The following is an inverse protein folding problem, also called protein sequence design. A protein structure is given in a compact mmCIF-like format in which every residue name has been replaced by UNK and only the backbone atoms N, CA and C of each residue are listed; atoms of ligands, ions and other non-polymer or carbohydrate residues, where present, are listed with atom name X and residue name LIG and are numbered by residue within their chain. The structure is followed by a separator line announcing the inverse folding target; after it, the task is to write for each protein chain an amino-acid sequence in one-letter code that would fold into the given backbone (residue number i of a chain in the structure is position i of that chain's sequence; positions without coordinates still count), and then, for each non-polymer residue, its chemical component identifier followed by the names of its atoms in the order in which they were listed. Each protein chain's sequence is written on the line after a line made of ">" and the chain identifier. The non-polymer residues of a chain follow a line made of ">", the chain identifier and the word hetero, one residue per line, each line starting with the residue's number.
data_IF_416581010674
#
_entry.id   IF_416581010674
#
_cell.length_a   1.000
_cell.length_b   1.000
_cell.length_c   1.000
_cell.angle_alpha   90.00
_cell.angle_beta   90.00
_cell.angle_gamma   90.00
#
_symmetry.space_group_name_H-M   'P 1'
#
loop_
_entity.id
_entity.type
_entity.pdbx_description
1 polymer ?
#
# COMPACT_ATOMS: atom_id res chain seq x y z
N UNK A 1 6.34 -6.72 17.74
CA UNK A 1 5.36 -6.03 16.94
C UNK A 1 5.13 -6.71 16.05
N UNK A 2 4.21 -7.74 14.93
CA UNK A 2 4.15 -8.17 13.85
C UNK A 2 3.74 -6.80 12.96
N UNK A 3 4.82 -6.77 11.72
CA UNK A 3 4.22 -5.65 11.00
C UNK A 3 3.47 -6.39 10.00
N UNK A 4 2.21 -5.71 10.06
CA UNK A 4 1.12 -6.21 8.98
C UNK A 4 1.85 -5.93 8.16
N UNK A 5 1.77 -6.86 6.62
CA UNK A 5 1.80 -7.23 5.06
C UNK A 5 0.09 -6.97 4.88
N UNK A 6 0.73 -5.90 3.46
CA UNK A 6 -0.50 -5.53 2.87
C UNK A 6 0.24 -5.51 0.93
N UNK A 7 -0.75 -5.96 0.43
CA UNK A 7 -0.34 -6.29 -1.48
C UNK A 7 -1.38 -5.48 -1.85
N UNK A 8 -0.60 -4.84 -2.50
CA UNK A 8 -1.82 -4.22 -3.55
C UNK A 8 -1.79 -4.60 -4.94
N UNK A 9 -2.52 -5.37 -5.69
CA UNK A 9 -2.76 -5.95 -7.24
C UNK A 9 -3.49 -4.97 -7.67
N UNK A 10 -2.44 -4.74 -8.85
CA UNK A 10 -2.94 -3.70 -9.83
C UNK A 10 -2.58 -2.46 -9.84
N UNK A 11 -1.50 -2.33 -9.05
CA UNK A 11 -0.60 -0.76 -8.06
C UNK A 11 -0.30 0.25 -9.39
N UNK A 12 -0.40 -0.62 -10.74
CA UNK A 12 -0.27 0.56 -11.67
C UNK A 12 -1.63 1.88 -11.81
N UNK A 13 -2.38 1.39 -10.91
CA UNK A 13 -3.78 2.54 -10.82
C UNK A 13 -3.31 3.71 -9.68
N UNK A 14 -2.53 4.60 -10.23
CA UNK A 14 -1.35 5.46 -9.05
C UNK A 14 -2.29 5.85 -8.47
N UNK A 15 -3.64 6.30 -8.95
CA UNK A 15 -4.58 7.38 -7.56
C UNK A 15 -5.15 6.84 -7.01
N UNK A 16 -5.57 5.47 -7.14
CA UNK A 16 -6.14 4.40 -6.40
C UNK A 16 -4.65 4.06 -4.91
N UNK A 17 -4.10 3.63 -5.78
CA UNK A 17 -2.58 3.41 -4.93
C UNK A 17 -2.09 4.25 -3.64
N UNK A 18 -2.19 5.23 -4.66
CA UNK A 18 -1.34 6.86 -3.69
C UNK A 18 -2.34 7.10 -2.56
N UNK A 19 -3.90 6.96 -2.96
CA UNK A 19 -4.87 7.04 -1.99
C UNK A 19 -4.63 6.21 -0.93
N UNK A 20 -4.93 4.99 -1.05
CA UNK A 20 -4.26 3.77 -0.07
C UNK A 20 -3.40 4.50 0.82
N UNK A 21 -2.27 4.47 0.32
CA UNK A 21 -0.62 4.58 1.01
C UNK A 21 -0.90 5.75 1.99
N UNK A 22 -1.44 6.98 1.60
CA UNK A 22 -2.02 8.30 2.13
C UNK A 22 -2.87 7.67 3.45
N UNK A 23 -3.93 7.05 3.11
CA UNK A 23 -4.71 6.67 4.25
C UNK A 23 -4.30 5.49 5.45
N UNK A 24 -2.96 4.65 4.65
CA UNK A 24 -2.63 3.86 5.92
C UNK A 24 -1.48 4.77 6.48
N UNK A 25 -0.58 6.18 6.07
CA UNK A 25 -0.01 7.05 7.11
C UNK A 25 -0.65 7.64 7.78
N UNK A 26 -1.74 7.97 7.47
CA UNK A 26 -2.99 8.78 8.19
C UNK A 26 -3.62 7.97 8.98
N UNK A 27 -3.16 7.02 9.06
CA UNK A 27 -4.07 5.56 10.54
C UNK A 27 -2.64 5.16 11.25
N UNK A 28 -2.88 5.60 12.46
CA UNK A 28 -2.19 5.08 13.68
C UNK A 28 -2.22 3.49 13.85
N UNK A 29 -3.32 2.71 13.29
CA UNK A 29 -3.67 1.52 13.91
C UNK A 29 -2.73 0.34 12.71
N UNK A 30 -1.95 1.35 11.49
CA UNK A 30 -1.43 0.59 10.52
C UNK A 30 0.18 1.15 10.08
N UNK A 31 0.56 2.20 11.10
CA UNK A 31 2.17 2.84 11.71
C UNK A 31 2.88 1.28 11.45
N UNK A 32 3.87 1.25 10.43
CA UNK A 32 4.80 0.28 10.49
C UNK A 32 4.41 -1.07 9.96
N UNK A 33 3.44 -0.49 8.71
CA UNK A 33 3.33 -1.87 7.53
C UNK A 33 3.59 -1.89 6.75
N UNK A 34 4.10 -3.00 6.11
CA UNK A 34 4.86 -3.28 4.91
C UNK A 34 3.72 -3.44 3.70
N UNK A 35 3.96 -2.13 2.59
CA UNK A 35 3.69 -2.16 1.89
C UNK A 35 4.29 -3.14 0.29
N UNK A 36 3.32 -4.16 -0.25
CA UNK A 36 3.80 -4.56 -1.60
C UNK A 36 3.26 -4.13 -2.92
N UNK A 37 3.56 -3.56 -3.75
CA UNK A 37 3.13 -3.20 -5.34
C UNK A 37 3.41 -4.08 -5.95
N UNK A 38 2.31 -4.35 -6.46
CA UNK A 38 1.92 -5.92 -7.53
C UNK A 38 0.87 -4.47 -8.45
N UNK A 39 1.64 -5.04 -9.82
CA UNK A 39 1.59 -4.91 -11.11
C UNK A 39 1.76 -5.69 -12.09
N UNK A 40 1.64 -5.76 -12.87
CA UNK A 40 1.97 -7.07 -14.26
C UNK A 40 2.59 -6.14 -15.16
N UNK A 41 2.53 -4.51 -15.10
CA UNK A 41 2.80 -3.47 -16.29
C UNK A 41 3.94 -2.91 -15.15
N UNK A 42 5.63 -2.84 -15.68
CA UNK A 42 6.19 -1.92 -14.67
C UNK A 42 6.03 -0.74 -14.86
N UNK A 43 5.95 -0.10 -15.96
CA UNK A 43 5.50 1.04 -16.17
C UNK A 43 3.98 1.66 -15.30
#
# INVERSE_FOLDING_TARGET
>A
MMSIKITIIGAGSVVFSLGLVKDLCLTEGLWGSNVCFMDINEE
#
